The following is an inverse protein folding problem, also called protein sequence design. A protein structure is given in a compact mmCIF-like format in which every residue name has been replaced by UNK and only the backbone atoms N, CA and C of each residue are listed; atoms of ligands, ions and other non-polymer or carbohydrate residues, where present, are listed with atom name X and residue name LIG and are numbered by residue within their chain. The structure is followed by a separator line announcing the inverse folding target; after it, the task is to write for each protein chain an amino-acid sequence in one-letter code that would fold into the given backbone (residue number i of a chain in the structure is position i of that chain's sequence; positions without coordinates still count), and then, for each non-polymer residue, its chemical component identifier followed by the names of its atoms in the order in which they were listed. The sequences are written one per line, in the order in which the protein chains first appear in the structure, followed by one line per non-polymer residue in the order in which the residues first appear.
data_IF_762852891654
#
_entry.id   IF_762852891654
#
_cell.length_a   1.000
_cell.length_b   1.000
_cell.length_c   1.000
_cell.angle_alpha   90.00
_cell.angle_beta   90.00
_cell.angle_gamma   90.00
#
_symmetry.space_group_name_H-M   'P 1'
#
loop_
_entity.id
_entity.type
_entity.pdbx_description
1 polymer ?
#
# COMPACT_ATOMS: atom_id res chain seq x y z
N UNK A 1 1.12 -26.94 6.76
CA UNK A 1 1.87 -25.81 6.25
C UNK A 1 1.11 -24.79 5.55
N UNK A 2 1.23 -23.39 6.05
CA UNK A 2 0.48 -22.29 6.29
C UNK A 2 1.54 -21.23 5.46
N UNK A 3 0.05 -19.96 4.88
CA UNK A 3 1.16 -19.00 3.84
C UNK A 3 1.18 -17.53 5.07
N UNK A 4 1.94 -17.24 5.25
CA UNK A 4 2.18 -15.67 6.35
C UNK A 4 1.85 -14.38 5.12
N UNK A 5 1.58 -13.48 5.24
CA UNK A 5 2.15 -12.03 4.83
C UNK A 5 3.59 -11.75 5.53
N UNK A 6 4.30 -11.56 4.59
CA UNK A 6 5.34 -10.97 5.15
C UNK A 6 4.76 -9.32 5.41
N UNK A 7 6.06 -9.30 7.50
CA UNK A 7 5.49 -8.29 8.04
C UNK A 7 6.35 -6.78 7.12
N UNK A 8 5.82 -5.56 8.01
CA UNK A 8 5.81 -4.49 6.47
C UNK A 8 6.44 -3.29 7.53
N UNK A 9 7.40 -2.80 7.05
CA UNK A 9 8.34 -2.13 8.31
C UNK A 9 6.96 -0.34 7.58
N UNK A 10 7.17 0.74 8.82
CA UNK A 10 6.35 1.73 9.02
C UNK A 10 7.67 2.73 9.67
N UNK A 11 7.83 3.28 8.36
CA UNK A 11 8.87 4.53 8.48
C UNK A 11 7.99 5.99 8.35
N UNK A 12 7.99 6.69 10.02
CA UNK A 12 7.26 7.67 10.16
C UNK A 12 8.40 8.97 9.90
N UNK A 13 8.43 9.55 9.21
CA UNK A 13 9.18 11.27 8.78
C UNK A 13 8.72 12.25 10.01
N UNK A 14 9.32 12.88 10.71
CA UNK A 14 9.27 13.50 11.28
C UNK A 14 9.13 15.22 11.02
N UNK A 15 10.04 14.97 9.94
CA UNK A 15 9.75 16.33 9.19
C UNK A 15 8.59 16.85 8.38
N UNK A 16 8.32 15.56 8.02
CA UNK A 16 6.87 16.09 6.85
C UNK A 16 5.60 15.87 7.70
N UNK A 17 5.91 14.94 8.56
CA UNK A 17 4.57 13.92 8.94
C UNK A 17 3.98 13.05 8.19
N UNK A 18 4.54 12.76 7.14
CA UNK A 18 4.46 11.25 6.43
C UNK A 18 5.07 10.07 7.36
N UNK A 19 3.57 9.07 6.66
CA UNK A 19 4.37 7.90 6.66
C UNK A 19 4.53 6.89 5.71
N UNK A 20 5.59 6.16 5.35
CA UNK A 20 6.30 5.44 4.50
C UNK A 20 5.96 3.97 5.14
N UNK A 21 5.44 3.23 3.78
CA UNK A 21 4.95 1.70 4.39
C UNK A 21 5.80 0.86 3.35
N UNK A 22 6.74 0.35 3.67
CA UNK A 22 7.37 -0.74 2.67
C UNK A 22 7.69 -1.91 3.49
N UNK A 23 7.95 -3.00 2.10
CA UNK A 23 8.45 -4.51 2.53
C UNK A 23 9.56 -4.54 2.78
N UNK A 24 10.45 -3.41 3.37
CA UNK A 24 11.66 -3.62 3.08
C UNK A 24 12.12 -4.99 2.43
N UNK A 25 13.38 -5.34 2.57
CA UNK A 25 14.86 -6.26 1.45
C UNK A 25 13.01 -7.54 1.15
N UNK A 26 11.67 -7.56 1.34
CA UNK A 26 10.72 -8.41 1.07
C UNK A 26 10.15 -7.87 0.05
N UNK A 27 10.35 -6.32 -1.20
CA UNK A 27 9.57 -6.25 -2.63
C UNK A 27 9.00 -7.01 -2.91
N UNK A 28 9.84 -8.36 -3.31
CA UNK A 28 9.29 -8.98 -4.51
C UNK A 28 9.16 -10.70 -3.44
N UNK A 29 8.92 -10.41 -2.15
CA UNK A 29 8.13 -11.58 -1.64
C UNK A 29 7.72 -11.21 -0.36
N UNK A 30 6.16 -10.90 -1.04
CA UNK A 30 5.39 -10.78 0.22
C UNK A 30 4.36 -11.53 1.21
N UNK A 31 5.33 -12.77 0.60
CA UNK A 31 4.45 -13.50 1.36
C UNK A 31 5.77 -14.93 1.52
N UNK A 32 5.15 -15.66 2.70
CA UNK A 32 6.50 -16.81 2.89
C UNK A 32 5.71 -18.35 3.48
N UNK A 33 6.03 -19.14 3.33
CA UNK A 33 4.92 -20.40 3.87
C UNK A 33 6.21 -20.60 5.11
N UNK A 34 5.38 -21.06 5.99
CA UNK A 34 5.67 -21.95 7.00
C UNK A 34 5.18 -23.56 7.62
N UNK A 35 5.86 -24.39 8.16
CA UNK A 35 5.41 -24.94 9.13
C UNK A 35 4.78 -25.24 10.10
N UNK A 36 5.00 -24.02 10.91
CA UNK A 36 4.54 -23.56 12.17
C UNK A 36 3.34 -23.19 12.12
N UNK A 37 2.35 -22.89 12.83
CA UNK A 37 0.66 -22.91 12.63
C UNK A 37 1.01 -20.92 12.90
N UNK A 38 1.83 -20.64 13.83
CA UNK A 38 2.18 -19.31 14.08
C UNK A 38 2.86 -18.22 13.25
N UNK A 39 3.88 -18.87 11.90
CA UNK A 39 4.61 -18.27 10.98
C UNK A 39 6.00 -17.86 11.72
N UNK A 40 6.50 -18.56 12.80
CA UNK A 40 7.72 -18.09 13.24
C UNK A 40 8.94 -18.70 12.51
N UNK A 41 9.03 -19.82 11.66
CA UNK A 41 10.26 -19.58 10.78
C UNK A 41 9.43 -20.10 9.19
N UNK A 42 10.30 -19.01 8.31
CA UNK A 42 10.22 -19.23 7.30
C UNK A 42 10.80 -20.41 6.38
N UNK A 43 10.11 -21.27 5.67
CA UNK A 43 10.72 -22.20 5.09
C UNK A 43 11.52 -21.72 3.73
N UNK A 44 12.70 -22.67 3.16
CA UNK A 44 13.78 -21.72 2.89
C UNK A 44 13.31 -21.69 1.34
N UNK A 45 12.99 -20.99 -0.12
CA UNK A 45 12.94 -21.34 -1.05
C UNK A 45 12.97 -22.97 -2.09
N UNK A 46 14.61 -22.69 -1.24
CA UNK A 46 14.42 -24.58 -2.67
C UNK A 46 13.61 -25.58 -1.74
N UNK A 47 13.30 -25.74 -0.67
CA UNK A 47 12.29 -26.84 0.18
C UNK A 47 11.01 -26.40 -0.40
N UNK A 48 10.03 -25.27 -0.57
CA UNK A 48 9.40 -24.54 -1.36
C UNK A 48 9.12 -25.44 -3.20
N UNK A 49 10.43 -24.78 -3.71
CA UNK A 49 10.22 -25.16 -4.97
C UNK A 49 10.37 -26.74 -4.93
N UNK A 50 10.89 -27.31 -4.09
CA UNK A 50 11.12 -28.97 -4.30
C UNK A 50 9.58 -29.71 -3.93
N UNK A 51 8.99 -29.41 -3.09
CA UNK A 51 7.77 -29.60 -2.76
C UNK A 51 6.23 -29.07 -3.52
N UNK A 52 6.40 -28.38 -4.42
CA UNK A 52 5.58 -27.67 -5.18
C UNK A 52 4.68 -26.20 -5.22
N UNK A 53 5.47 -25.87 -3.84
CA UNK A 53 4.92 -25.23 -3.26
C UNK A 53 4.52 -23.45 -4.11
N UNK A 54 2.95 -22.97 -4.44
CA UNK A 54 3.02 -21.67 -4.92
C UNK A 54 3.87 -20.64 -4.72
N UNK A 55 4.48 -19.95 -5.85
CA UNK A 55 4.74 -18.03 -5.13
C UNK A 55 3.66 -17.81 -6.04
N UNK A 56 3.26 -16.46 -5.00
CA UNK A 56 2.46 -15.08 -4.89
C UNK A 56 3.01 -13.80 -5.19
N UNK A 57 2.54 -12.97 -5.85
CA UNK A 57 2.93 -12.15 -6.29
C UNK A 57 2.38 -10.98 -5.49
N UNK A 58 2.87 -10.04 -4.71
CA UNK A 58 1.39 -8.77 -3.98
C UNK A 58 1.17 -7.70 -5.78
N UNK A 59 -0.37 -7.55 -5.73
CA UNK A 59 -0.55 -7.01 -6.41
C UNK A 59 -1.56 -5.57 -5.75
N UNK A 60 -0.68 -4.66 -5.50
CA UNK A 60 -1.51 -3.42 -4.26
C UNK A 60 -2.52 -2.64 -5.76
N UNK A 61 -3.86 -3.22 -5.99
CA UNK A 61 -4.69 -2.82 -6.26
C UNK A 61 -5.31 -1.54 -5.24
N UNK A 62 -5.21 -0.16 -5.69
CA UNK A 62 -6.04 0.74 -5.31
C UNK A 62 -7.44 0.22 -5.55
N UNK A 63 -8.48 -0.25 -4.82
CA UNK A 63 -10.14 -0.13 -4.91
C UNK A 63 -10.10 1.57 -5.79
N UNK A 64 -9.63 1.84 -7.26
CA UNK A 64 -10.55 3.12 -7.85
C UNK A 64 -12.45 2.52 -7.66
N UNK A 65 -12.55 3.34 -6.62
CA UNK A 65 -14.06 3.07 -6.52
C UNK A 65 -14.25 3.98 -7.72
N UNK A 66 -14.88 3.07 -8.96
CA UNK A 66 -15.32 3.95 -10.39
C UNK A 66 -15.32 5.58 -10.07
N UNK A 67 -14.14 6.18 -10.19
CA UNK A 67 -14.44 7.33 -9.89
C UNK A 67 -14.93 7.79 -11.12
N UNK A 68 -15.85 7.79 -11.44
CA UNK A 68 -16.59 8.35 -12.75
C UNK A 68 -16.12 9.75 -12.79
N UNK A 69 -15.75 10.10 -14.18
CA UNK A 69 -15.32 11.70 -14.44
C UNK A 69 -16.08 12.50 -13.98
N UNK A 70 -17.12 12.63 -13.51
CA UNK A 70 -17.92 13.77 -12.80
C UNK A 70 -17.45 13.87 -11.41
N UNK A 71 -17.05 12.68 -11.03
CA UNK A 71 -17.17 13.11 -9.57
C UNK A 71 -15.76 13.81 -9.02
N UNK A 72 -14.68 13.09 -10.16
CA UNK A 72 -13.42 14.51 -9.94
C UNK A 72 -13.57 15.80 -10.86
N UNK A 73 -15.06 15.84 -11.64
CA UNK A 73 -15.37 17.25 -12.08
C UNK A 73 -16.08 18.09 -10.87
N UNK A 74 -16.66 17.65 -10.03
CA UNK A 74 -17.52 17.83 -8.90
C UNK A 74 -16.33 18.30 -8.20
N UNK A 75 -15.72 17.41 -7.60
CA UNK A 75 -14.50 17.79 -6.52
C UNK A 75 -13.67 18.87 -7.19
N UNK A 76 -13.30 19.45 -8.61
CA UNK A 76 -12.52 20.10 -8.81
C UNK A 76 -13.48 21.24 -8.90
N UNK A 77 -15.06 21.58 -9.23
CA UNK A 77 -15.38 22.42 -8.72
C UNK A 77 -15.86 23.12 -7.56
N UNK A 78 -15.94 21.93 -6.35
CA UNK A 78 -16.06 22.44 -5.04
C UNK A 78 -14.73 23.16 -4.29
N UNK A 79 -13.37 22.76 -5.08
CA UNK A 79 -12.27 23.38 -4.57
C UNK A 79 -11.97 24.50 -5.27
N UNK A 80 -12.26 24.59 -6.13
CA UNK A 80 -12.39 26.30 -6.70
C UNK A 80 -13.62 27.15 -5.75
N UNK A 81 -15.01 26.86 -6.00
CA UNK A 81 -15.41 27.50 -4.84
C UNK A 81 -15.27 27.59 -3.47
N UNK A 82 -14.30 27.31 -3.42
CA UNK A 82 -13.34 27.14 -1.85
C UNK A 82 -12.33 28.50 -1.94
N UNK A 83 -12.21 28.17 -3.30
CA UNK A 83 -10.67 29.30 -3.63
C UNK A 83 -9.48 28.84 -3.47
N UNK A 84 -9.48 27.09 -3.80
CA UNK A 84 -8.47 26.56 -3.92
C UNK A 84 -8.11 26.24 -5.37
N UNK A 85 -6.43 26.25 -5.88
CA UNK A 85 -6.66 25.49 -7.12
C UNK A 85 -6.16 23.74 -7.25
N UNK A 86 -7.30 23.20 -8.11
CA UNK A 86 -7.14 21.38 -7.79
C UNK A 86 -6.06 21.35 -8.44
N UNK A 87 -5.17 21.51 -8.96
CA UNK A 87 -3.89 21.21 -9.44
C UNK A 87 -3.16 21.53 -8.29
N UNK A 88 -3.13 21.43 -6.76
CA UNK A 88 -2.31 22.01 -6.04
C UNK A 88 -3.01 21.05 -4.49
N UNK A 89 -1.93 20.61 -3.78
CA UNK A 89 -2.18 20.03 -2.45
C UNK A 89 -2.66 20.33 -1.04
N UNK A 90 -3.11 22.08 -2.02
CA UNK A 90 -3.09 23.10 -0.57
C UNK A 90 -4.88 22.96 -0.05
N UNK A 91 -5.74 22.19 -0.83
CA UNK A 91 -7.60 21.94 -0.64
C UNK A 91 -6.96 20.44 0.60
N UNK A 92 -6.32 19.58 -0.06
CA UNK A 92 -6.21 18.11 0.87
C UNK A 92 -4.87 19.03 2.57
N UNK A 93 -4.29 19.60 2.37
CA UNK A 93 -3.91 20.01 3.19
C UNK A 93 -4.64 20.60 4.64
N UNK A 94 -5.36 22.12 3.72
CA UNK A 94 -6.32 22.66 4.59
C UNK A 94 -7.49 21.48 4.87
N UNK A 95 -8.24 20.51 4.76
CA UNK A 95 -8.50 19.55 5.13
C UNK A 95 -8.16 18.36 6.15
N UNK A 96 -6.85 18.58 6.16
CA UNK A 96 -6.11 17.37 6.99
C UNK A 96 -6.15 16.48 6.19
N UNK A 97 -6.52 16.06 4.71
CA UNK A 97 -6.69 14.76 4.48
C UNK A 97 -5.18 14.20 3.98
N UNK A 98 -5.16 12.60 3.86
CA UNK A 98 -4.05 12.28 3.63
C UNK A 98 -3.63 12.65 1.83
N UNK A 99 -2.05 12.29 2.01
CA UNK A 99 -1.46 12.56 0.75
C UNK A 99 -1.24 11.55 0.27
N UNK A 100 -1.35 10.67 -1.00
CA UNK A 100 -0.80 9.57 -1.34
C UNK A 100 -0.15 9.85 -2.85
N UNK A 101 1.49 9.20 -2.48
CA UNK A 101 2.40 9.48 -3.40
C UNK A 101 2.33 7.59 -4.13
N UNK A 102 2.53 7.28 -5.26
CA UNK A 102 2.40 5.94 -5.85
C UNK A 102 3.78 5.57 -6.54
#
# INVERSE_FOLDING_TARGET
IYMFVAPVSLNQCPESGSTEVSWGEHEENCYFWSFDPDGSTQISQRVCDFIGLPKYKVEISLPVFSCLDYQFQATQQVQKFFGYDPLTQAFAKACGLPLIKV
#
